data_IF_583399168424
#
_entry.id   IF_583399168424
#
_cell.length_a   1.000
_cell.length_b   1.000
_cell.length_c   1.000
_cell.angle_alpha   90.00
_cell.angle_beta   90.00
_cell.angle_gamma   90.00
#
_symmetry.space_group_name_H-M   'P 1'
#
loop_
_entity.id
_entity.type
_entity.pdbx_description
1 polymer ?
#
# COMPACT_ATOMS: atom_id res chain seq x y z
N UNK A 1 -19.22 -4.90 20.51
CA UNK A 1 -17.80 -5.43 20.06
C UNK A 1 -17.86 -4.36 19.01
N UNK A 2 -16.45 -3.42 19.43
CA UNK A 2 -15.82 -2.80 18.35
C UNK A 2 -14.89 -3.47 17.29
N UNK A 3 -15.60 -3.42 16.07
CA UNK A 3 -15.05 -4.10 15.19
C UNK A 3 -14.04 -2.65 14.25
N UNK A 4 -12.60 -2.94 14.47
CA UNK A 4 -12.40 -2.22 13.40
C UNK A 4 -11.88 -2.71 11.91
N UNK A 5 -11.87 -2.02 10.46
CA UNK A 5 -11.53 -2.46 9.30
C UNK A 5 -11.24 -1.36 8.32
N UNK A 6 -10.88 -1.88 7.41
CA UNK A 6 -10.02 -0.61 6.09
C UNK A 6 -10.21 -1.24 4.79
N UNK A 7 -10.35 -1.04 3.59
CA UNK A 7 -9.77 -2.06 2.28
C UNK A 7 -9.04 -2.43 2.39
N UNK A 8 -8.02 -2.52 3.39
CA UNK A 8 -6.81 -3.34 3.14
C UNK A 8 -6.58 -4.37 4.24
N UNK A 9 -7.41 -4.32 5.42
CA UNK A 9 -7.66 -5.39 5.89
C UNK A 9 -8.87 -5.36 6.65
N UNK A 10 -9.74 -6.74 6.12
CA UNK A 10 -11.29 -7.21 5.96
C UNK A 10 -11.35 -8.13 7.37
N UNK A 11 -10.12 -8.52 8.24
CA UNK A 11 -10.19 -9.90 8.80
C UNK A 11 -11.04 -9.62 9.96
N UNK A 12 -11.80 -9.11 10.86
CA UNK A 12 -12.43 -8.79 11.66
C UNK A 12 -13.96 -9.08 11.48
N UNK A 13 -14.46 -8.87 9.67
CA UNK A 13 -15.54 -9.13 9.03
C UNK A 13 -15.57 -9.95 8.33
N UNK A 14 -14.67 -11.21 8.27
CA UNK A 14 -14.56 -12.65 7.03
C UNK A 14 -15.73 -13.28 7.54
N UNK A 15 -16.10 -13.36 8.90
CA UNK A 15 -17.45 -14.07 9.09
C UNK A 15 -18.88 -13.49 8.42
N UNK A 16 -18.80 -12.19 8.31
CA UNK A 16 -20.15 -11.93 7.30
C UNK A 16 -19.72 -11.85 6.40
N UNK A 17 -18.49 -11.27 5.51
CA UNK A 17 -18.00 -11.64 4.04
C UNK A 17 -18.61 -12.61 3.60
N UNK A 18 -17.95 -13.74 4.10
CA UNK A 18 -17.45 -14.76 3.28
C UNK A 18 -18.92 -15.90 3.62
N UNK A 19 -20.20 -15.87 4.60
CA UNK A 19 -21.00 -16.41 5.23
C UNK A 19 -22.13 -16.85 3.59
N UNK A 20 -22.00 -16.84 2.73
CA UNK A 20 -23.00 -17.02 1.60
C UNK A 20 -22.35 -16.87 0.65
N UNK A 21 -21.19 -17.81 0.56
CA UNK A 21 -19.81 -17.62 -0.76
C UNK A 21 -20.61 -17.91 -1.75
N UNK A 22 -20.04 -16.75 -2.60
CA UNK A 22 -19.73 -16.90 -4.22
C UNK A 22 -18.88 -15.84 -4.77
N UNK A 23 -18.54 -14.61 -3.44
CA UNK A 23 -17.79 -13.35 -4.72
C UNK A 23 -16.37 -14.12 -3.82
N UNK A 24 -15.50 -14.27 -4.62
CA UNK A 24 -14.27 -14.36 -4.64
C UNK A 24 -13.55 -13.76 -3.70
N UNK A 25 -12.13 -14.45 -3.27
CA UNK A 25 -11.49 -13.70 -1.86
C UNK A 25 -10.75 -12.77 -2.51
N UNK A 26 -11.26 -10.75 -2.98
CA UNK A 26 -10.46 -10.53 -3.09
C UNK A 26 -9.43 -9.79 -2.40
N UNK A 27 -8.43 -9.82 -3.16
CA UNK A 27 -6.85 -9.71 -2.25
C UNK A 27 -6.76 -8.24 -0.97
N UNK A 28 -7.00 -8.78 -0.04
CA UNK A 28 -6.74 -7.61 0.66
C UNK A 28 -5.61 -7.31 1.45
N UNK A 29 -4.82 -6.81 1.30
CA UNK A 29 -3.59 -6.56 1.31
C UNK A 29 -3.05 -4.57 1.85
N UNK A 30 -1.97 -4.87 2.69
CA UNK A 30 -1.99 -3.53 2.98
C UNK A 30 -0.29 -3.27 2.77
N UNK A 31 -0.09 -2.56 1.95
CA UNK A 31 1.81 -2.01 1.41
C UNK A 31 1.83 -1.07 2.27
N UNK A 32 2.92 -0.54 3.03
CA UNK A 32 3.37 0.03 3.46
C UNK A 32 5.16 0.78 2.56
N UNK A 33 5.04 1.95 2.40
CA UNK A 33 6.11 2.67 1.25
C UNK A 33 6.57 3.77 1.98
N UNK A 34 8.28 3.98 2.16
CA UNK A 34 8.64 4.96 2.55
C UNK A 34 9.84 5.64 1.63
N UNK A 35 10.07 7.13 0.93
CA UNK A 35 10.97 7.22 0.40
C UNK A 35 12.58 7.39 0.98
N UNK A 36 13.47 7.38 0.38
CA UNK A 36 15.01 7.41 1.00
C UNK A 36 15.98 8.12 -0.43
N UNK A 37 16.45 8.71 0.11
CA UNK A 37 17.39 9.47 -1.11
C UNK A 37 19.13 9.62 -0.57
N UNK A 38 19.39 8.88 -1.28
CA UNK A 38 20.93 8.61 -0.94
C UNK A 38 22.29 9.15 -2.29
N UNK A 39 22.88 9.98 -1.96
CA UNK A 39 23.89 10.25 -2.78
C UNK A 39 23.33 10.56 -4.51
N UNK A 40 22.02 11.10 -4.38
CA UNK A 40 21.08 11.86 -5.42
C UNK A 40 20.22 10.72 -6.29
N UNK A 41 20.88 9.44 -5.43
CA UNK A 41 19.43 7.98 -5.59
C UNK A 41 18.33 8.49 -5.09
N UNK A 42 17.26 8.39 -5.41
CA UNK A 42 15.99 8.68 -4.70
C UNK A 42 15.46 7.07 -4.86
N UNK A 43 15.23 6.41 -3.43
CA UNK A 43 14.93 4.64 -3.47
C UNK A 43 13.53 4.79 -2.88
N UNK A 44 12.24 3.71 -3.44
CA UNK A 44 11.33 3.47 -2.33
C UNK A 44 11.18 2.03 -1.89
N UNK A 45 11.50 2.26 -0.49
CA UNK A 45 11.48 0.84 0.11
C UNK A 45 9.72 0.91 0.31
N UNK A 46 9.19 -0.44 0.18
CA UNK A 46 8.10 -1.41 0.22
C UNK A 46 7.92 -2.94 0.85
N UNK A 47 6.99 -3.04 1.89
CA UNK A 47 6.44 -3.78 2.73
C UNK A 47 5.29 -4.07 2.55
N UNK A 48 4.53 -5.24 2.04
CA UNK A 48 3.44 -5.94 1.69
C UNK A 48 3.07 -6.89 3.09
N UNK A 49 1.95 -6.97 3.72
CA UNK A 49 1.46 -7.92 4.42
C UNK A 49 0.24 -8.50 3.55
N UNK A 50 0.36 -9.91 3.26
CA UNK A 50 -0.65 -10.70 2.45
C UNK A 50 -1.11 -11.74 3.78
N UNK A 51 -1.89 -11.34 3.57
CA UNK A 51 -2.44 -12.67 5.20
C UNK A 51 -2.97 -13.39 4.49
N UNK A 52 -3.68 -13.52 3.46
CA UNK A 52 -3.91 -14.97 2.39
C UNK A 52 -3.11 -16.18 2.26
N UNK A 53 -1.53 -15.90 2.28
CA UNK A 53 -0.83 -16.23 2.22
C UNK A 53 0.28 -16.45 3.62
N UNK A 54 -0.27 -15.66 4.54
CA UNK A 54 0.92 -15.45 5.77
C UNK A 54 2.32 -14.97 5.85
N UNK A 55 2.58 -14.24 4.23
CA UNK A 55 3.46 -14.11 4.08
C UNK A 55 4.16 -12.54 4.37
N UNK A 56 5.18 -12.30 4.73
CA UNK A 56 5.71 -10.66 4.21
C UNK A 56 6.34 -10.30 3.18
N UNK A 57 6.30 -9.61 2.25
CA UNK A 57 6.76 -9.63 0.28
C UNK A 57 7.50 -8.08 1.52
N UNK A 58 8.85 -7.98 0.92
CA UNK A 58 9.76 -6.34 0.53
C UNK A 58 10.66 -6.23 0.20
N UNK A 59 10.43 -5.10 -0.90
CA UNK A 59 11.12 -4.91 -2.10
C UNK A 59 11.96 -3.36 -1.59
N UNK A 60 12.78 -2.85 -1.90
CA UNK A 60 13.33 -1.27 -2.62
C UNK A 60 13.59 -1.65 -4.36
N UNK A 61 12.97 -0.58 -4.65
CA UNK A 61 13.15 -0.15 -6.33
C UNK A 61 13.55 1.24 -6.07
N UNK A 62 14.46 1.63 -7.53
CA UNK A 62 14.81 2.98 -7.31
C UNK A 62 13.71 3.88 -8.50
N UNK A 63 13.57 5.37 -7.72
CA UNK A 63 12.34 5.63 -8.58
C UNK A 63 12.81 6.49 -9.80
N UNK A 64 12.28 6.17 -10.53
CA UNK A 64 12.30 6.88 -12.49
C UNK A 64 11.66 8.46 -11.97
N UNK A 65 11.53 9.04 -13.11
CA UNK A 65 10.80 10.46 -13.38
C UNK A 65 9.58 10.29 -13.03
N UNK A 66 8.41 9.12 -13.40
CA UNK A 66 7.18 9.40 -13.19
C UNK A 66 6.51 8.18 -12.06
N UNK A 67 7.21 7.39 -11.51
CA UNK A 67 7.43 6.42 -10.20
C UNK A 67 6.69 4.76 -10.89
N UNK A 68 7.11 4.75 -12.57
CA UNK A 68 6.47 3.74 -13.51
C UNK A 68 6.87 2.68 -12.73
N UNK A 69 7.86 2.35 -12.31
CA UNK A 69 8.07 1.14 -11.19
C UNK A 69 7.26 0.61 -10.15
N UNK A 70 7.15 1.64 -9.20
CA UNK A 70 5.92 1.36 -8.03
C UNK A 70 4.42 1.19 -9.03
N UNK A 71 4.15 2.20 -9.83
CA UNK A 71 2.86 1.87 -10.41
C UNK A 71 3.19 0.39 -10.93
N UNK A 72 3.75 -0.42 -11.67
CA UNK A 72 3.85 -1.50 -11.95
C UNK A 72 3.94 -2.69 -10.49
N UNK A 73 4.43 -2.30 -9.56
CA UNK A 73 4.20 -2.95 -8.48
C UNK A 73 3.00 -3.21 -7.58
N UNK A 74 2.34 -2.24 -7.61
CA UNK A 74 0.92 -2.02 -6.90
C UNK A 74 -0.19 -2.39 -7.95
N UNK A 75 0.52 -2.67 -9.31
CA UNK A 75 -0.60 -3.44 -10.25
C UNK A 75 -0.89 -4.52 -10.41
N UNK A 76 0.81 -5.18 -10.12
CA UNK A 76 1.17 -6.82 -9.82
C UNK A 76 0.56 -7.14 -8.35
N UNK A 77 0.63 -6.22 -7.37
CA UNK A 77 0.57 -7.04 -5.90
C UNK A 77 -1.04 -6.89 -5.48
N UNK A 78 -1.33 -5.93 -6.34
CA UNK A 78 -3.20 -5.39 -5.69
C UNK A 78 -3.13 -5.55 -4.38
N UNK A 79 -2.72 -3.83 -3.93
CA UNK A 79 -2.94 -3.70 -2.55
C UNK A 79 -4.24 -3.10 -2.30
N UNK A 80 -4.81 -2.68 -1.27
CA UNK A 80 -5.88 -2.38 -1.54
C UNK A 80 -5.78 -0.83 -0.77
N UNK A 81 -4.56 -1.00 0.22
CA UNK A 81 -4.57 0.26 1.28
C UNK A 81 -2.80 0.13 1.39
N UNK A 82 -2.54 1.16 0.92
CA UNK A 82 -1.13 1.88 1.33
C UNK A 82 -1.02 2.74 2.36
N UNK A 83 0.03 2.28 3.29
CA UNK A 83 0.27 3.33 4.43
C UNK A 83 1.21 4.02 4.15
N UNK A 84 1.41 5.80 4.89
CA UNK A 84 2.33 6.16 4.02
C UNK A 84 2.69 7.28 5.58
N UNK A 85 4.13 7.74 5.97
CA UNK A 85 3.94 8.70 7.06
C UNK A 85 3.53 9.99 6.96
N UNK A 86 2.92 10.41 7.44
CA UNK A 86 2.65 11.76 7.78
C UNK A 86 3.61 13.19 7.43
N UNK A 87 3.79 13.76 6.80
CA UNK A 87 4.80 14.86 6.29
C UNK A 87 4.13 16.07 6.95
N UNK A 88 4.58 16.59 7.07
CA UNK A 88 4.03 18.17 7.46
C UNK A 88 4.51 18.99 6.00
N UNK A 89 5.73 18.71 5.59
CA UNK A 89 6.82 19.33 4.51
C UNK A 89 6.21 18.84 3.61
N UNK A 90 5.52 19.66 2.54
CA UNK A 90 5.73 19.57 1.18
C UNK A 90 6.36 19.47 -0.26
N UNK A 91 7.40 18.90 0.39
CA UNK A 91 8.15 17.74 -0.40
C UNK A 91 7.41 17.39 -1.61
N UNK A 92 7.73 18.02 -2.68
CA UNK A 92 7.40 17.45 -3.94
C UNK A 92 7.20 15.77 -4.28
N UNK A 93 8.21 15.71 -4.09
CA UNK A 93 8.36 14.05 -4.36
C UNK A 93 7.02 12.75 -3.45
N UNK A 94 6.92 13.05 -2.51
CA UNK A 94 5.85 12.86 -1.23
C UNK A 94 4.61 13.03 -1.98
N UNK A 95 4.34 14.02 -2.66
CA UNK A 95 3.10 14.40 -3.22
C UNK A 95 2.79 13.63 -4.58
N UNK A 96 4.10 13.39 -5.18
CA UNK A 96 4.02 12.63 -6.51
C UNK A 96 3.73 11.20 -6.16
N UNK A 97 4.23 10.63 -4.68
CA UNK A 97 4.32 9.31 -4.54
C UNK A 97 3.11 9.18 -4.73
N UNK A 98 2.25 10.09 -3.38
CA UNK A 98 0.72 9.89 -3.21
C UNK A 98 -0.18 9.79 -4.32
N UNK A 99 0.24 10.75 -5.37
CA UNK A 99 -0.87 11.08 -6.55
C UNK A 99 -0.43 9.56 -7.01
N UNK A 100 0.58 8.81 -7.50
CA UNK A 100 1.14 7.92 -7.94
C UNK A 100 0.64 6.31 -7.68
N UNK A 101 -0.42 6.37 -6.24
CA UNK A 101 -0.61 5.42 -5.36
C UNK A 101 -2.00 5.63 -5.38
N UNK A 102 -2.52 6.62 -5.84
CA UNK A 102 -4.31 7.08 -5.75
C UNK A 102 -4.88 6.59 -6.84
N UNK A 103 -3.30 6.92 -7.94
CA UNK A 103 -3.88 6.56 -9.35
C UNK A 103 -4.25 5.18 -9.22
N UNK A 104 -3.49 4.25 -9.01
CA UNK A 104 -3.20 3.24 -9.02
C UNK A 104 -4.30 2.47 -8.35
N UNK A 105 -5.65 3.20 -7.81
CA UNK A 105 -6.39 2.94 -6.91
C UNK A 105 -6.40 2.27 -5.10
N UNK A 106 -5.20 2.83 -5.36
CA UNK A 106 -4.78 2.22 -3.96
C UNK A 106 -5.04 3.29 -2.94
N UNK A 107 -6.17 3.15 -2.06
CA UNK A 107 -6.48 3.75 -0.75
C UNK A 107 -4.84 4.42 0.11
N UNK A 108 -4.54 5.95 0.54
CA UNK A 108 -3.65 6.01 0.35
C UNK A 108 -3.94 6.27 2.52
N UNK A 109 -3.65 5.95 3.51
CA UNK A 109 -3.55 5.75 5.12
C UNK A 109 -2.84 6.48 5.61
N UNK A 110 -2.39 7.51 5.88
CA UNK A 110 -1.08 8.69 6.49
C UNK A 110 -1.33 8.14 8.15
N UNK A 111 0.29 7.82 8.42
CA UNK A 111 0.50 7.48 9.57
C UNK A 111 1.42 8.36 10.63
N UNK A 112 1.35 8.84 11.84
CA UNK A 112 2.87 9.06 11.94
C UNK A 112 4.36 8.61 11.62
N UNK A 113 5.15 9.48 12.02
CA UNK A 113 6.52 8.91 11.35
C UNK A 113 7.15 7.93 12.31
#
# INVERSE_FOLDING_TARGET
MNRFGSPGNLTQFEDILYASSSTAQESSGVLACKLATENGVTVIGLALIDVQTLTIKMCEVTVSNHYSNLETILVQLGPKECLLPSFTSTEDNYLQLKKAIEKSGVLVTERPK
#
